data_IF_396147587870
#
_entry.id   IF_396147587870
#
_cell.length_a   1.000
_cell.length_b   1.000
_cell.length_c   1.000
_cell.angle_alpha   90.00
_cell.angle_beta   90.00
_cell.angle_gamma   90.00
#
_symmetry.space_group_name_H-M   'P 1'
#
loop_
_entity.id
_entity.type
_entity.pdbx_description
1 polymer ?
#
# COMPACT_ATOMS: atom_id res chain seq x y z
N UNK A 1 -3.15 17.34 -8.33
CA UNK A 1 -4.01 15.88 -8.18
C UNK A 1 -3.00 14.94 -8.17
N UNK A 2 -3.27 13.70 -7.37
CA UNK A 2 -2.47 12.89 -8.07
C UNK A 2 -3.05 10.96 -8.47
N UNK A 3 -2.85 11.08 -9.25
CA UNK A 3 -3.25 9.47 -10.23
C UNK A 3 -2.60 8.29 -9.14
N UNK A 4 -3.51 7.32 -10.04
CA UNK A 4 -2.95 5.57 -9.02
C UNK A 4 -1.42 5.48 -9.43
N UNK A 5 -1.27 6.13 -10.68
CA UNK A 5 0.51 5.52 -10.97
C UNK A 5 1.82 6.21 -9.30
N UNK A 6 1.40 7.74 -9.17
CA UNK A 6 1.84 8.18 -8.43
C UNK A 6 2.09 7.73 -7.53
N UNK A 7 0.85 7.52 -6.88
CA UNK A 7 0.65 6.83 -5.77
C UNK A 7 1.12 5.36 -5.56
N UNK A 8 1.89 4.73 -6.66
CA UNK A 8 2.38 3.18 -6.71
C UNK A 8 3.80 3.61 -6.42
N UNK A 9 4.44 5.01 -7.37
CA UNK A 9 5.45 5.50 -6.93
C UNK A 9 6.06 5.64 -5.90
N UNK A 10 5.09 6.72 -4.53
CA UNK A 10 5.09 7.06 -3.63
C UNK A 10 5.20 5.56 -2.32
N UNK A 11 4.51 4.91 -2.50
CA UNK A 11 4.44 3.80 -1.58
C UNK A 11 4.84 2.72 -1.73
N UNK A 12 5.44 2.40 -3.35
CA UNK A 12 5.92 0.99 -3.90
C UNK A 12 5.06 -0.55 -4.12
N UNK A 13 3.65 0.00 -3.77
CA UNK A 13 2.46 -0.79 -3.72
C UNK A 13 1.75 -0.81 -5.00
N UNK A 14 1.61 -2.33 -5.79
CA UNK A 14 0.93 -2.03 -7.10
C UNK A 14 -0.67 -1.32 -7.12
N UNK A 15 -0.73 -1.08 -8.31
CA UNK A 15 -2.00 -0.12 -8.70
C UNK A 15 -3.51 -1.28 -7.94
N UNK A 16 -3.71 -2.23 -8.24
CA UNK A 16 -4.69 -3.12 -7.46
C UNK A 16 -4.53 -2.70 -5.88
N UNK A 17 -3.42 -2.78 -5.54
CA UNK A 17 -3.81 -2.27 -3.93
C UNK A 17 -4.13 -1.17 -3.95
N UNK A 18 -3.38 0.04 -4.18
CA UNK A 18 -4.16 1.08 -4.76
C UNK A 18 -5.85 1.50 -4.67
N UNK A 19 -6.10 1.04 -5.87
CA UNK A 19 -7.72 0.79 -6.12
C UNK A 19 -8.35 0.30 -4.87
N UNK A 20 -7.55 -1.08 -4.23
CA UNK A 20 -8.28 -1.53 -3.64
C UNK A 20 -8.46 -0.61 -2.16
N UNK A 21 -7.50 0.60 -1.60
CA UNK A 21 -7.67 1.26 -0.89
C UNK A 21 -9.02 1.81 -1.37
N UNK A 22 -9.23 2.38 -2.33
CA UNK A 22 -9.85 3.66 -2.86
C UNK A 22 -11.42 2.90 -2.47
N UNK A 23 -11.42 1.76 -3.07
CA UNK A 23 -12.79 1.32 -3.19
C UNK A 23 -13.14 0.94 -1.41
N UNK A 24 -12.29 0.68 -0.73
CA UNK A 24 -12.69 0.12 0.52
C UNK A 24 -12.85 1.78 1.83
N UNK A 25 -12.55 2.52 0.97
CA UNK A 25 -12.40 3.91 1.76
C UNK A 25 -11.77 4.16 2.68
N UNK A 26 -10.01 3.45 2.72
CA UNK A 26 -9.05 3.79 3.30
C UNK A 26 -8.18 5.11 2.98
N UNK A 27 -8.67 5.14 1.74
CA UNK A 27 -7.35 6.64 0.99
C UNK A 27 -9.29 7.35 0.16
N UNK A 28 -8.82 8.44 0.68
CA UNK A 28 -10.03 9.05 0.00
C UNK A 28 -9.82 9.49 -1.51
N UNK A 29 -10.85 9.22 -2.29
CA UNK A 29 -10.29 9.09 -3.50
C UNK A 29 -11.28 10.23 -4.24
N UNK A 30 -11.34 10.85 -5.55
CA UNK A 30 -12.05 11.18 -6.26
C UNK A 30 -12.65 10.73 -7.84
N UNK A 31 -13.33 10.58 -8.35
CA UNK A 31 -13.86 9.93 -9.37
C UNK A 31 -14.38 10.46 -10.35
N UNK A 32 -13.67 10.89 -11.09
CA UNK A 32 -13.47 12.00 -12.45
C UNK A 32 -13.22 11.98 -13.80
N UNK A 33 -13.99 11.37 -14.38
CA UNK A 33 -14.19 11.13 -16.15
C UNK A 33 -13.64 9.87 -16.02
N UNK A 34 -14.07 8.36 -15.27
CA UNK A 34 -13.80 7.35 -14.81
C UNK A 34 -12.63 7.13 -14.43
N UNK A 35 -11.53 8.13 -14.03
CA UNK A 35 -10.77 8.60 -13.47
C UNK A 35 -10.28 8.96 -11.82
N UNK A 36 -9.53 7.76 -11.20
CA UNK A 36 -9.23 8.27 -9.88
C UNK A 36 -8.24 8.90 -9.91
N UNK A 37 -8.70 10.16 -8.67
CA UNK A 37 -7.22 11.32 -8.80
C UNK A 37 -7.70 11.86 -6.72
N UNK A 38 -6.29 11.58 -6.62
CA UNK A 38 -6.09 11.97 -4.41
C UNK A 38 -5.85 12.93 -4.79
N UNK A 39 -5.78 13.65 -3.93
CA UNK A 39 -5.51 15.03 -3.04
C UNK A 39 -4.62 14.77 -2.41
N UNK A 40 -3.58 15.80 -2.45
CA UNK A 40 -2.04 15.61 -1.73
C UNK A 40 -2.31 15.89 -0.65
N UNK A 41 -3.06 16.46 -0.15
CA UNK A 41 -3.40 16.51 1.52
C UNK A 41 -3.68 15.17 1.98
N UNK A 42 -4.87 14.70 0.91
CA UNK A 42 -5.36 13.17 1.53
C UNK A 42 -4.24 12.39 1.16
N UNK A 43 -3.66 12.14 0.72
CA UNK A 43 -2.54 11.44 0.22
C UNK A 43 -1.37 11.61 1.80
N UNK A 44 -1.03 12.65 2.30
CA UNK A 44 -0.26 12.94 3.23
C UNK A 44 -1.31 12.20 4.75
N UNK A 45 -2.49 12.68 4.33
CA UNK A 45 -3.21 12.07 5.76
C UNK A 45 -3.16 10.77 5.82
N UNK A 46 -3.36 9.66 4.93
CA UNK A 46 -3.60 8.54 4.78
C UNK A 46 -1.81 7.75 5.14
N UNK A 47 -0.51 8.76 4.25
CA UNK A 47 0.46 7.68 4.92
C UNK A 47 0.93 7.97 6.24
N UNK A 48 0.03 9.26 6.72
CA UNK A 48 0.59 9.28 8.24
C UNK A 48 -0.86 8.37 9.05
N UNK A 49 -1.67 7.89 8.61
CA UNK A 49 -2.38 7.09 9.14
C UNK A 49 -2.04 6.20 10.01
N UNK A 50 -2.70 5.48 11.62
CA UNK A 50 -2.74 3.76 11.37
C UNK A 50 -2.87 3.12 10.60
N UNK A 51 -3.78 3.19 9.98
CA UNK A 51 -4.28 1.98 8.92
C UNK A 51 -3.13 1.81 7.59
N UNK A 52 -2.58 2.99 7.23
CA UNK A 52 -1.42 2.89 6.64
C UNK A 52 0.23 2.13 7.29
N UNK A 53 0.22 2.68 8.42
CA UNK A 53 0.82 2.22 8.88
C UNK A 53 0.61 0.65 9.78
N UNK A 54 -0.28 0.30 9.85
CA UNK A 54 -0.51 -1.04 9.84
C UNK A 54 -0.36 -2.43 8.76
N UNK A 55 -0.99 -1.69 7.64
CA UNK A 55 -0.70 -2.68 6.31
C UNK A 55 0.94 -2.61 6.47
N UNK A 56 1.57 -1.22 6.37
CA UNK A 56 3.32 -1.34 6.02
C UNK A 56 3.88 -2.79 7.59
N UNK A 57 3.45 -2.94 8.49
CA UNK A 57 3.77 -4.17 9.54
C UNK A 57 3.42 -5.23 9.32
N UNK A 58 2.27 -5.31 8.63
CA UNK A 58 1.59 -6.92 8.30
C UNK A 58 2.49 -7.23 6.74
N UNK A 59 2.70 -6.33 6.13
CA UNK A 59 4.30 -6.51 5.08
C UNK A 59 5.29 -7.01 5.64
N UNK A 60 5.62 -6.52 6.39
CA UNK A 60 7.22 -6.71 7.37
C UNK A 60 7.22 -7.99 7.63
N UNK A 61 5.99 -7.98 8.05
CA UNK A 61 5.91 -9.40 9.61
C UNK A 61 6.13 -10.31 8.32
N UNK A 62 4.92 -10.20 7.01
CA UNK A 62 4.97 -11.84 6.23
C UNK A 62 6.40 -12.05 6.08
N UNK A 63 7.57 -10.86 5.01
CA UNK A 63 8.46 -10.54 4.53
C UNK A 63 9.64 -11.50 6.08
N UNK A 64 9.54 -11.01 7.18
CA UNK A 64 10.14 -11.54 8.26
C UNK A 64 10.19 -13.15 7.88
N UNK A 65 8.74 -13.48 8.49
CA UNK A 65 8.69 -15.25 7.99
C UNK A 65 8.91 -15.58 7.02
N UNK A 66 8.77 -15.33 5.90
CA UNK A 66 9.35 -16.00 4.45
C UNK A 66 10.76 -15.93 4.85
N UNK A 67 11.38 -15.22 5.42
CA UNK A 67 12.60 -14.91 5.30
C UNK A 67 13.73 -16.01 6.17
N UNK A 68 12.23 -16.28 7.64
CA UNK A 68 12.77 -17.51 8.58
C UNK A 68 12.85 -18.43 7.68
N UNK A 69 11.87 -18.73 7.16
CA UNK A 69 11.27 -20.48 6.18
C UNK A 69 12.24 -20.07 5.64
N UNK A 70 12.90 -19.58 4.91
CA UNK A 70 14.22 -19.30 4.31
C UNK A 70 15.03 -20.19 4.09
N UNK A 71 15.62 -19.41 5.48
CA UNK A 71 16.89 -19.94 6.37
C UNK A 71 17.14 -20.93 7.09
N UNK A 72 15.68 -21.68 7.59
CA UNK A 72 15.01 -23.41 7.64
C UNK A 72 15.68 -24.33 6.50
N UNK A 73 15.21 -24.08 5.63
CA UNK A 73 15.34 -24.60 4.85
C UNK A 73 16.77 -24.57 4.49
N UNK A 74 17.49 -23.57 3.95
CA UNK A 74 18.92 -23.94 3.56
C UNK A 74 19.42 -24.38 4.50
N UNK A 75 19.38 -24.16 5.93
CA UNK A 75 20.36 -24.79 6.79
C UNK A 75 19.77 -26.39 7.32
N UNK A 76 19.16 -26.68 6.71
CA UNK A 76 18.89 -28.16 7.07
C UNK A 76 19.35 -28.88 6.08
N UNK A 77 19.75 -28.68 4.99
CA UNK A 77 20.73 -29.15 3.51
C UNK A 77 22.24 -29.21 3.86
#
# INVERSE_FOLDING_TARGET
MLQPPDIETITGYPRKVVRRWCVEGKLHCIMLDSRIWVKKKDMLSFLCSAEYNSIIRKSQIHLDDIHEIYRKIHRGG
#
